data_IF_569468513536
#
_entry.id   IF_569468513536
#
_cell.length_a   1.000
_cell.length_b   1.000
_cell.length_c   1.000
_cell.angle_alpha   90.00
_cell.angle_beta   90.00
_cell.angle_gamma   90.00
#
_symmetry.space_group_name_H-M   'P 1'
#
loop_
_entity.id
_entity.type
_entity.pdbx_description
1 polymer ?
#
# COMPACT_ATOMS: atom_id res chain seq x y z
N UNK A 1 -6.81 -20.75 8.52
CA UNK A 1 -6.17 -19.94 8.26
C UNK A 1 -4.95 -20.08 8.40
N UNK A 2 -4.04 -19.94 7.27
CA UNK A 2 -2.65 -19.75 7.01
C UNK A 2 -2.36 -18.57 6.86
N UNK A 3 -1.48 -17.97 8.54
CA UNK A 3 -1.42 -17.05 9.03
C UNK A 3 0.18 -16.67 8.33
N UNK A 4 0.99 -15.84 8.03
CA UNK A 4 2.30 -15.55 8.37
C UNK A 4 2.43 -15.15 9.72
N UNK A 5 3.26 -16.06 10.53
CA UNK A 5 3.52 -15.29 11.71
C UNK A 5 4.77 -14.58 11.64
N UNK A 6 4.43 -13.86 11.78
CA UNK A 6 5.12 -11.88 11.95
C UNK A 6 6.12 -12.62 13.90
N UNK A 7 7.45 -12.40 13.19
CA UNK A 7 7.95 -12.29 14.62
C UNK A 7 7.98 -11.02 15.81
N UNK A 8 7.50 -11.75 17.02
CA UNK A 8 6.57 -10.68 17.44
C UNK A 8 8.24 -9.39 18.07
N UNK A 9 9.33 -10.37 18.48
CA UNK A 9 10.44 -9.78 18.63
C UNK A 9 10.96 -8.69 18.21
N UNK A 10 11.22 -9.23 16.52
CA UNK A 10 11.84 -8.81 15.20
C UNK A 10 10.69 -6.98 15.14
N UNK A 11 9.81 -7.27 14.79
CA UNK A 11 8.71 -6.51 14.98
C UNK A 11 8.24 -5.32 16.27
N UNK A 12 8.90 -6.16 16.92
CA UNK A 12 9.12 -4.62 18.42
C UNK A 12 10.38 -3.61 18.32
N UNK A 13 11.27 -4.62 17.55
CA UNK A 13 12.61 -3.59 17.40
C UNK A 13 12.27 -2.77 16.43
N UNK A 14 11.63 -3.10 15.41
CA UNK A 14 11.81 -2.37 14.24
C UNK A 14 10.66 -1.01 14.47
N UNK A 15 9.81 -1.32 15.23
CA UNK A 15 8.46 -0.08 15.98
C UNK A 15 9.26 0.86 16.77
N UNK A 16 10.23 0.36 17.71
CA UNK A 16 10.73 1.15 18.85
C UNK A 16 11.96 1.75 18.19
N UNK A 17 12.45 1.21 17.18
CA UNK A 17 13.30 2.27 16.19
C UNK A 17 12.83 3.47 16.18
N UNK A 18 11.34 3.53 15.01
CA UNK A 18 11.11 4.18 14.96
C UNK A 18 10.10 5.07 15.23
N UNK A 19 9.47 4.46 16.42
CA UNK A 19 8.16 4.80 16.68
C UNK A 19 8.26 4.64 18.16
N UNK A 20 7.40 5.56 18.83
CA UNK A 20 7.63 5.60 20.91
C UNK A 20 5.63 6.47 21.00
N UNK A 21 6.15 7.68 20.66
CA UNK A 21 4.73 8.47 20.94
C UNK A 21 4.33 9.38 19.91
N UNK A 22 4.95 9.00 18.76
CA UNK A 22 5.22 9.60 17.72
C UNK A 22 6.31 9.47 16.92
N UNK A 23 6.80 9.84 15.75
CA UNK A 23 7.80 9.34 14.82
C UNK A 23 9.02 9.90 16.08
N UNK A 24 10.57 9.12 15.84
CA UNK A 24 11.74 9.00 16.30
C UNK A 24 12.35 10.04 15.88
N UNK A 25 13.22 10.84 16.17
CA UNK A 25 13.83 11.99 15.22
C UNK A 25 15.37 11.05 15.04
N UNK A 26 15.63 10.81 13.81
CA UNK A 26 16.72 10.13 13.29
C UNK A 26 17.95 10.36 14.55
N UNK A 27 18.28 11.20 15.13
CA UNK A 27 19.54 11.59 15.78
C UNK A 27 19.37 10.71 17.28
N UNK A 28 18.68 10.31 17.80
CA UNK A 28 17.53 9.60 18.87
C UNK A 28 17.56 8.02 18.32
N UNK A 29 17.27 7.31 17.30
CA UNK A 29 16.65 6.32 17.08
C UNK A 29 18.38 5.29 17.09
N UNK A 30 17.91 4.52 18.16
CA UNK A 30 19.17 3.94 18.97
C UNK A 30 18.58 2.12 18.51
N UNK A 31 19.28 1.49 18.21
CA UNK A 31 19.09 -0.30 18.05
C UNK A 31 20.81 -0.55 18.52
N UNK A 32 20.58 -1.55 19.52
CA UNK A 32 21.92 -2.28 19.30
C UNK A 32 22.07 -3.74 18.68
N UNK A 33 23.65 -3.97 18.69
CA UNK A 33 23.83 -4.62 17.66
C UNK A 33 23.15 -5.98 17.71
N UNK A 34 22.70 -6.70 18.40
CA UNK A 34 22.03 -7.42 18.91
C UNK A 34 20.41 -8.04 18.44
N UNK A 35 19.84 -6.57 18.69
CA UNK A 35 18.50 -7.18 18.01
C UNK A 35 18.61 -6.24 16.72
N UNK A 36 19.30 -5.75 16.37
CA UNK A 36 19.77 -5.09 14.87
C UNK A 36 20.01 -5.96 14.15
N UNK A 37 21.10 -7.52 14.54
CA UNK A 37 20.92 -8.66 13.66
C UNK A 37 20.00 -9.69 13.88
N UNK A 38 19.67 -9.14 14.72
CA UNK A 38 17.91 -10.47 15.02
C UNK A 38 16.73 -9.96 14.39
N UNK A 39 16.35 -8.69 13.94
CA UNK A 39 15.01 -8.10 13.38
C UNK A 39 15.95 -8.33 12.12
N UNK A 40 17.13 -8.35 11.27
CA UNK A 40 17.52 -8.95 10.28
C UNK A 40 17.39 -9.72 9.68
N UNK A 41 17.91 -10.84 10.43
CA UNK A 41 17.74 -12.56 9.95
C UNK A 41 16.21 -12.88 10.21
N UNK A 42 15.28 -12.09 10.91
CA UNK A 42 13.95 -12.35 10.80
C UNK A 42 12.87 -11.56 9.31
N UNK A 43 13.95 -10.86 8.65
CA UNK A 43 13.39 -10.42 7.62
C UNK A 43 12.78 -8.49 7.49
N UNK A 44 12.88 -8.13 9.51
CA UNK A 44 12.23 -7.06 9.40
C UNK A 44 12.69 -5.86 9.29
N UNK A 45 14.31 -5.56 9.08
CA UNK A 45 15.27 -4.77 8.96
C UNK A 45 16.19 -5.07 7.82
N UNK A 46 16.60 -4.10 7.58
CA UNK A 46 17.65 -4.23 6.23
C UNK A 46 19.09 -3.23 6.63
N UNK A 47 20.04 -3.70 6.13
CA UNK A 47 21.46 -2.85 6.31
C UNK A 47 21.06 -1.28 5.90
N UNK A 48 21.28 -0.17 6.56
CA UNK A 48 21.69 1.15 6.39
C UNK A 48 23.16 1.25 4.85
N UNK A 49 22.22 1.47 3.89
CA UNK A 49 23.07 1.20 3.12
C UNK A 49 22.77 3.41 1.89
N UNK A 50 24.03 3.78 1.81
CA UNK A 50 23.51 5.29 0.96
C UNK A 50 23.82 4.58 -0.44
N UNK A 51 23.55 3.10 -0.52
CA UNK A 51 23.12 2.81 -2.21
C UNK A 51 21.77 3.13 -2.57
N UNK A 52 22.03 4.04 -3.84
CA UNK A 52 20.81 4.12 -4.92
C UNK A 52 20.62 3.68 -6.15
N UNK A 53 19.51 2.93 -6.01
CA UNK A 53 18.58 2.19 -7.15
C UNK A 53 17.89 3.71 -8.23
N UNK A 54 18.61 3.57 -9.13
CA UNK A 54 18.20 4.79 -10.12
C UNK A 54 17.26 4.59 -10.95
N UNK A 55 16.10 5.51 -10.79
CA UNK A 55 14.75 5.76 -11.88
C UNK A 55 14.59 4.43 -12.70
N UNK A 56 15.13 4.59 -14.23
CA UNK A 56 15.76 3.54 -15.08
C UNK A 56 15.36 2.21 -14.59
N UNK A 57 16.53 1.92 -13.27
CA UNK A 57 16.84 0.89 -13.20
C UNK A 57 15.68 0.02 -12.44
N UNK A 58 14.90 0.68 -11.66
CA UNK A 58 13.91 0.45 -11.06
C UNK A 58 12.29 0.23 -11.89
N UNK A 59 12.22 0.95 -12.90
CA UNK A 59 11.39 0.80 -13.94
C UNK A 59 11.93 -0.93 -14.76
N UNK A 60 13.02 -1.22 -15.11
CA UNK A 60 13.24 -2.32 -15.78
C UNK A 60 12.88 -3.51 -14.50
N UNK A 61 13.55 -3.40 -13.55
CA UNK A 61 13.37 -4.61 -12.05
C UNK A 61 11.87 -4.48 -11.67
N UNK A 62 10.83 -3.98 -11.72
CA UNK A 62 9.82 -3.91 -11.52
C UNK A 62 8.80 -4.67 -12.92
N UNK A 63 9.27 -4.22 -14.33
CA UNK A 63 8.69 -4.95 -14.84
C UNK A 63 9.21 -6.76 -15.27
N UNK A 64 10.28 -6.81 -14.60
CA UNK A 64 10.50 -8.20 -14.40
C UNK A 64 10.07 -8.99 -13.14
N UNK A 65 9.92 -8.45 -12.14
CA UNK A 65 9.36 -8.54 -10.68
C UNK A 65 8.16 -8.83 -11.33
N UNK A 66 7.28 -8.23 -11.92
CA UNK A 66 5.27 -8.32 -12.19
C UNK A 66 5.15 -9.80 -12.88
N UNK A 67 6.33 -9.95 -13.66
CA UNK A 67 6.07 -11.55 -14.31
C UNK A 67 5.94 -12.42 -13.97
N UNK A 68 6.40 -12.92 -12.61
CA UNK A 68 7.17 -13.99 -11.79
C UNK A 68 5.97 -14.04 -10.72
N UNK A 69 5.36 -12.82 -10.45
CA UNK A 69 4.23 -12.60 -9.43
C UNK A 69 2.59 -13.24 -9.50
N UNK A 70 2.22 -14.06 -8.60
CA UNK A 70 0.86 -14.31 -8.90
C UNK A 70 -0.64 -13.40 -8.45
N UNK A 71 -0.70 -12.80 -9.84
CA UNK A 71 -1.93 -11.37 -9.47
C UNK A 71 -3.23 -11.93 -8.09
N UNK A 72 -3.64 -13.30 -8.67
CA UNK A 72 -4.74 -13.83 -7.54
C UNK A 72 -4.10 -13.88 -6.22
N UNK A 73 -2.66 -14.38 -5.75
CA UNK A 73 -2.02 -14.48 -4.28
C UNK A 73 -2.28 -12.91 -3.70
N UNK A 74 -1.85 -11.86 -4.47
CA UNK A 74 -2.07 -10.85 -3.92
C UNK A 74 -3.31 -10.36 -3.25
N UNK A 75 -3.92 -10.76 -4.30
CA UNK A 75 -5.87 -10.17 -3.87
C UNK A 75 -6.10 -11.21 -2.77
N UNK A 76 -5.83 -12.18 -2.52
CA UNK A 76 -5.81 -13.16 -1.24
C UNK A 76 -5.26 -12.81 -0.22
N UNK A 77 -4.38 -12.47 -0.32
CA UNK A 77 -3.39 -11.69 0.97
C UNK A 77 -3.73 -10.18 1.57
N UNK A 78 -4.09 -10.12 0.25
CA UNK A 78 -4.99 -8.01 0.86
C UNK A 78 -6.72 -8.94 1.88
N UNK A 79 -6.96 -9.69 1.20
CA UNK A 79 -8.56 -10.26 1.87
C UNK A 79 -8.10 -10.94 3.12
N UNK A 80 -7.09 -11.94 3.31
CA UNK A 80 -6.48 -12.02 4.46
C UNK A 80 -5.96 -11.21 5.68
N UNK A 81 -5.46 -9.97 5.07
CA UNK A 81 -5.49 -9.10 6.10
C UNK A 81 -6.56 -8.18 6.79
N UNK A 82 -7.70 -8.42 6.26
CA UNK A 82 -9.00 -8.01 6.65
C UNK A 82 -9.32 -8.27 8.12
N UNK A 83 -9.37 -9.44 8.34
CA UNK A 83 -9.86 -10.66 9.92
C UNK A 83 -8.20 -10.14 10.79
N UNK A 84 -7.40 -10.74 10.29
CA UNK A 84 -5.87 -10.99 10.69
C UNK A 84 -5.38 -9.72 11.47
N UNK A 85 -5.66 -8.55 10.33
CA UNK A 85 -4.91 -7.41 10.91
C UNK A 85 -3.48 -7.18 10.64
N UNK A 86 -3.03 -8.73 9.80
CA UNK A 86 -1.32 -8.29 8.69
C UNK A 86 -1.39 -7.28 8.16
N UNK A 87 -1.35 -6.05 8.39
CA UNK A 87 -1.16 -5.22 7.52
C UNK A 87 -0.30 -4.65 6.24
N UNK A 88 1.22 -5.81 6.71
CA UNK A 88 2.02 -5.51 6.12
C UNK A 88 1.61 -6.41 4.16
N UNK A 89 0.43 -7.12 4.50
CA UNK A 89 0.05 -7.92 3.40
C UNK A 89 -0.92 -6.88 2.54
N UNK A 90 -1.33 -5.73 2.67
CA UNK A 90 -2.49 -5.03 2.22
C UNK A 90 -1.87 -4.47 0.64
N UNK A 91 -0.51 -3.88 1.13
CA UNK A 91 -0.22 -2.78 0.16
C UNK A 91 0.26 -4.03 -1.40
N UNK A 92 0.77 -5.12 -1.30
CA UNK A 92 1.19 -5.85 -2.29
C UNK A 92 0.59 -5.92 -3.58
N UNK A 93 -1.03 -5.95 -3.37
CA UNK A 93 -2.05 -5.87 -4.70
C UNK A 93 -1.89 -4.76 -5.61
N UNK A 94 -1.62 -3.77 -4.60
CA UNK A 94 -1.55 -2.66 -5.34
C UNK A 94 -0.34 -2.30 -6.11
N UNK A 95 0.71 -2.76 -5.47
CA UNK A 95 2.68 -2.37 -5.85
C UNK A 95 2.17 -3.10 -7.85
N UNK A 96 1.56 -4.45 -7.28
CA UNK A 96 1.35 -5.17 -8.41
C UNK A 96 0.35 -4.48 -9.51
N UNK A 97 -0.60 -4.46 -9.06
CA UNK A 97 -1.20 -3.62 -10.50
C UNK A 97 -0.66 -2.47 -10.66
N UNK A 98 -0.18 -0.98 -9.96
CA UNK A 98 0.60 -0.33 -10.80
C UNK A 98 1.64 -0.48 -11.23
N UNK A 99 2.72 -1.19 -10.91
CA UNK A 99 3.79 -2.23 -11.83
C UNK A 99 3.75 -2.73 -13.09
N UNK A 100 2.54 -3.33 -12.90
CA UNK A 100 1.89 -4.00 -14.47
C UNK A 100 1.45 -2.90 -15.31
N UNK A 101 1.33 -1.87 -14.83
CA UNK A 101 0.56 -0.67 -16.13
C UNK A 101 2.04 -0.48 -16.41
N UNK A 102 3.29 0.11 -15.62
CA UNK A 102 4.30 1.04 -16.36
C UNK A 102 4.97 0.13 -17.68
N UNK A 103 4.62 1.06 -18.25
CA UNK A 103 5.58 0.92 -19.29
C UNK A 103 7.28 0.81 -18.92
N UNK A 104 8.26 0.40 -20.16
CA UNK A 104 9.46 0.92 -19.75
C UNK A 104 9.65 2.27 -20.56
N UNK A 105 10.37 3.19 -19.95
CA UNK A 105 10.63 4.41 -20.47
C UNK A 105 12.04 4.77 -19.20
N UNK A 106 12.76 5.94 -19.88
CA UNK A 106 13.48 6.54 -19.06
C UNK A 106 12.94 7.95 -18.35
N UNK A 107 13.75 8.43 -17.23
CA UNK A 107 13.55 9.53 -16.56
C UNK A 107 13.21 10.73 -17.48
N UNK A 108 11.82 11.06 -17.44
CA UNK A 108 11.50 12.33 -18.19
C UNK A 108 11.63 13.46 -17.06
N UNK A 109 12.22 14.79 -16.98
CA UNK A 109 12.35 15.78 -16.01
C UNK A 109 10.86 16.45 -15.62
N UNK A 110 10.25 16.44 -14.84
CA UNK A 110 9.36 16.99 -14.00
C UNK A 110 9.74 18.45 -13.85
N UNK A 111 9.29 19.45 -14.63
CA UNK A 111 9.37 20.90 -14.95
C UNK A 111 9.12 21.66 -13.31
N UNK A 112 8.47 21.22 -12.65
CA UNK A 112 7.65 21.77 -11.27
C UNK A 112 8.37 20.88 -10.00
N UNK A 113 8.61 19.33 -10.20
CA UNK A 113 9.50 18.79 -8.87
C UNK A 113 10.78 18.34 -9.73
N UNK A 114 11.53 18.39 -10.18
CA UNK A 114 12.59 17.84 -10.71
C UNK A 114 13.33 16.65 -10.52
N UNK A 115 12.93 15.87 -9.33
CA UNK A 115 13.46 15.09 -8.61
C UNK A 115 12.44 13.85 -9.07
N UNK A 116 10.89 13.69 -9.55
CA UNK A 116 10.08 13.13 -9.95
C UNK A 116 9.99 13.15 -11.39
N UNK A 117 9.57 11.62 -12.04
CA UNK A 117 9.51 11.61 -13.36
C UNK A 117 7.74 12.27 -13.93
N UNK A 118 8.28 12.72 -14.72
CA UNK A 118 6.71 13.37 -15.55
C UNK A 118 6.24 11.84 -16.30
N UNK A 119 6.52 10.87 -16.97
CA UNK A 119 6.31 9.75 -17.86
C UNK A 119 5.66 9.05 -16.60
N UNK A 120 6.17 8.60 -15.27
CA UNK A 120 5.39 8.40 -14.17
C UNK A 120 4.07 8.71 -13.73
N UNK A 121 4.30 10.10 -13.44
CA UNK A 121 3.01 10.82 -12.78
C UNK A 121 2.29 11.21 -13.91
N UNK A 122 2.15 11.17 -15.12
CA UNK A 122 1.19 11.86 -16.13
C UNK A 122 0.08 10.62 -16.28
N UNK A 123 0.91 9.26 -16.69
CA UNK A 123 0.03 8.33 -16.86
C UNK A 123 -0.10 7.38 -16.19
N UNK A 124 0.69 7.15 -15.07
CA UNK A 124 -0.05 5.96 -14.15
C UNK A 124 -0.22 6.33 -12.58
N UNK A 125 0.01 7.97 -12.14
CA UNK A 125 -0.51 8.51 -11.23
C UNK A 125 0.72 7.89 -10.17
N UNK A 126 2.15 7.64 -10.71
CA UNK A 126 3.35 7.38 -9.95
C UNK A 126 4.28 8.68 -9.58
N UNK A 127 4.78 8.56 -8.26
CA UNK A 127 5.90 9.32 -8.19
C UNK A 127 7.26 8.69 -8.94
N UNK A 128 7.39 8.93 -9.82
CA UNK A 128 8.91 8.08 -10.54
C UNK A 128 9.88 8.56 -9.91
N UNK A 129 10.63 8.13 -8.22
CA UNK A 129 12.18 8.59 -7.76
C UNK A 129 12.83 7.50 -7.63
N UNK A 130 13.75 7.73 -7.59
CA UNK A 130 14.93 7.05 -7.02
C UNK A 130 14.95 6.16 -5.50
N UNK A 131 15.22 5.33 -5.37
CA UNK A 131 15.33 4.19 -4.31
C UNK A 131 16.81 4.46 -3.31
N UNK A 132 16.74 4.86 -2.12
CA UNK A 132 17.79 4.87 -1.27
C UNK A 132 17.78 3.85 -0.64
N UNK A 133 18.30 2.92 -0.35
CA UNK A 133 18.53 1.51 0.12
C UNK A 133 18.57 1.78 1.52
N UNK A 134 19.03 2.94 2.23
CA UNK A 134 18.50 3.03 3.26
C UNK A 134 17.17 3.28 4.09
N UNK A 135 16.29 3.62 2.80
CA UNK A 135 14.63 3.82 3.02
C UNK A 135 13.88 2.33 3.43
N UNK A 136 14.61 1.40 3.16
CA UNK A 136 13.79 0.26 3.71
C UNK A 136 13.50 -0.30 4.81
N UNK A 137 13.99 0.19 5.57
CA UNK A 137 13.56 0.14 7.27
C UNK A 137 12.26 1.16 7.38
N UNK A 138 12.10 2.14 6.64
CA UNK A 138 11.21 2.99 7.02
C UNK A 138 10.08 2.65 6.25
N UNK A 139 9.93 2.43 5.20
CA UNK A 139 9.12 1.37 4.40
C UNK A 139 8.63 0.01 4.95
N UNK A 140 9.33 -0.71 5.41
CA UNK A 140 9.14 -2.47 6.51
C UNK A 140 8.29 -1.73 7.53
N UNK A 141 8.54 -0.18 8.55
CA UNK A 141 8.28 -0.15 9.50
C UNK A 141 6.41 0.52 9.54
N UNK A 142 6.33 1.33 8.41
CA UNK A 142 4.87 1.77 7.83
C UNK A 142 3.79 0.83 7.51
N UNK A 143 4.71 0.17 6.77
CA UNK A 143 3.90 -1.38 6.03
C UNK A 143 3.00 -2.06 6.76
N UNK A 144 4.14 -2.43 8.20
CA UNK A 144 3.43 -3.48 9.40
C UNK A 144 3.06 -2.21 10.41
N UNK A 145 2.95 -0.90 10.27
CA UNK A 145 2.13 -0.23 11.21
C UNK A 145 1.04 0.61 10.69
N UNK A 146 0.53 0.53 9.14
CA UNK A 146 -0.71 1.22 8.91
C UNK A 146 -0.77 0.65 7.40
N UNK A 147 -0.23 -0.45 7.11
CA UNK A 147 -0.40 -0.93 5.09
C UNK A 147 0.52 -1.00 4.50
N UNK A 148 1.29 0.14 4.47
CA UNK A 148 2.15 1.46 3.28
C UNK A 148 1.17 2.68 3.86
N UNK A 149 2.27 3.54 3.09
CA UNK A 149 2.16 5.19 3.21
C UNK A 149 2.48 5.58 1.95
N UNK A 150 3.44 5.02 0.99
CA UNK A 150 4.21 6.16 0.21
C UNK A 150 3.77 4.77 -1.08
N UNK A 151 2.72 4.58 -1.01
CA UNK A 151 1.65 3.87 -1.83
C UNK A 151 2.05 3.85 -3.41
N UNK A 152 2.01 5.22 -3.95
CA UNK A 152 2.76 5.99 -5.24
C UNK A 152 4.21 5.92 -5.38
N UNK A 153 4.96 5.94 -4.64
CA UNK A 153 6.23 5.87 -4.98
C UNK A 153 6.79 5.05 -5.87
N UNK A 154 7.85 5.16 -6.64
CA UNK A 154 8.51 3.83 -7.86
C UNK A 154 9.37 3.15 -6.82
N UNK A 155 10.01 3.85 -5.98
CA UNK A 155 10.92 2.66 -5.05
C UNK A 155 10.23 1.92 -4.41
N UNK A 156 8.66 2.30 -3.65
CA UNK A 156 8.24 1.45 -2.37
C UNK A 156 7.24 0.41 -3.46
N UNK A 157 6.66 0.89 -4.69
CA UNK A 157 6.11 0.14 -5.72
C UNK A 157 7.28 -1.31 -5.54
N UNK A 158 8.85 -1.01 -6.14
CA UNK A 158 9.73 -2.10 -6.15
C UNK A 158 10.00 -2.85 -4.83
N UNK A 159 10.08 -2.00 -3.82
CA UNK A 159 10.36 -2.57 -2.25
C UNK A 159 9.28 -3.63 -2.16
N UNK A 160 7.72 -3.54 -2.35
CA UNK A 160 6.63 -3.96 -1.59
C UNK A 160 6.44 -5.42 -2.64
N UNK A 161 7.09 -5.33 -4.03
CA UNK A 161 6.91 -6.45 -4.53
C UNK A 161 8.50 -7.48 -4.34
N UNK A 162 9.51 -7.12 -4.24
CA UNK A 162 10.47 -7.71 -4.20
C UNK A 162 10.43 -8.38 -2.42
N UNK A 163 9.11 -7.51 -1.58
CA UNK A 163 9.14 -8.33 -0.31
C UNK A 163 8.02 -9.36 -0.26
N UNK A 164 7.23 -9.59 -1.74
CA UNK A 164 5.85 -10.16 -2.43
C UNK A 164 7.00 -11.43 -2.30
N UNK A 165 7.78 -11.05 -3.23
CA UNK A 165 8.39 -12.13 -4.31
C UNK A 165 9.16 -13.30 -3.00
N UNK A 166 9.77 -13.08 -2.17
CA UNK A 166 10.01 -13.59 -0.74
C UNK A 166 9.01 -14.76 -0.53
N UNK A 167 7.56 -14.13 -0.33
CA UNK A 167 6.48 -15.21 0.26
C UNK A 167 5.62 -15.87 -0.97
N UNK A 168 6.31 -15.21 -2.18
CA UNK A 168 5.09 -15.72 -3.39
C UNK A 168 4.57 -17.48 -3.54
N UNK A 169 5.79 -18.42 -2.90
CA UNK A 169 5.51 -19.56 -2.71
C UNK A 169 4.32 -19.86 -2.20
N UNK A 170 4.01 -19.01 -0.54
CA UNK A 170 3.25 -18.65 0.10
C UNK A 170 1.43 -18.52 -0.46
N UNK A 171 0.66 -19.97 -0.41
CA UNK A 171 -0.92 -19.76 -0.94
C UNK A 171 -1.60 -19.10 0.15
N UNK A 172 -2.27 -18.18 -0.48
CA UNK A 172 -2.58 -17.61 1.08
C UNK A 172 -4.23 -17.88 0.45
N UNK A 173 -5.29 -17.75 1.94
CA UNK A 173 -6.82 -18.60 1.55
C UNK A 173 -7.56 -17.73 2.45
N UNK A 174 -8.37 -17.00 1.76
CA UNK A 174 -9.65 -15.81 2.74
C UNK A 174 -9.90 -16.71 3.11
N UNK A 175 -10.54 -16.64 4.65
CA UNK A 175 -11.79 -16.91 5.21
C UNK A 175 -13.11 -16.36 4.42
N UNK A 176 -14.07 -17.10 4.45
CA UNK A 176 -15.88 -16.28 4.17
C UNK A 176 -15.43 -15.30 5.34
N UNK A 177 -15.56 -15.16 6.33
CA UNK A 177 -14.87 -13.93 6.99
C UNK A 177 -14.27 -12.64 6.58
N UNK A 178 -12.75 -13.02 5.75
CA UNK A 178 -12.46 -11.69 5.22
C UNK A 178 -13.25 -11.30 3.61
N UNK A 179 -13.84 -12.41 3.40
CA UNK A 179 -14.97 -12.20 2.12
C UNK A 179 -16.08 -11.80 2.38
N UNK A 180 -16.68 -12.04 3.59
CA UNK A 180 -17.84 -10.63 4.02
C UNK A 180 -17.36 -9.07 4.44
N UNK A 181 -16.10 -9.53 4.69
CA UNK A 181 -15.64 -7.56 5.89
C UNK A 181 -15.43 -7.07 4.66
N UNK A 182 -15.09 -7.73 3.27
CA UNK A 182 -14.62 -7.40 2.09
C UNK A 182 -15.57 -6.29 1.33
N UNK A 183 -16.80 -7.17 1.19
CA UNK A 183 -17.95 -6.89 0.87
C UNK A 183 -18.99 -6.14 1.79
N UNK A 184 -19.11 -6.23 2.93
CA UNK A 184 -19.24 -5.11 3.95
C UNK A 184 -18.76 -3.76 3.97
N UNK A 185 -17.45 -3.76 3.34
CA UNK A 185 -16.47 -2.17 3.17
C UNK A 185 -17.55 -1.66 1.68
N UNK A 186 -17.03 -2.72 0.75
CA UNK A 186 -18.32 -2.34 -0.52
C UNK A 186 -19.69 -1.76 -0.59
N UNK A 187 -20.64 -2.60 0.15
CA UNK A 187 -21.52 -1.99 0.16
C UNK A 187 -21.52 -0.61 1.47
N UNK A 188 -20.99 -0.34 2.10
CA UNK A 188 -20.42 0.86 2.58
C UNK A 188 -20.59 2.10 1.53
N UNK A 189 -19.34 1.85 1.16
CA UNK A 189 -19.07 2.49 0.17
C UNK A 189 -20.25 2.86 -0.45
N UNK A 190 -21.02 2.22 -1.53
CA UNK A 190 -21.96 2.03 -1.96
C UNK A 190 -23.64 2.91 -1.66
N UNK A 191 -23.71 2.82 -0.08
CA UNK A 191 -24.72 2.92 0.46
C UNK A 191 -24.70 4.23 1.09
N UNK A 192 -22.91 5.14 0.57
CA UNK A 192 -22.78 6.44 1.15
C UNK A 192 -23.03 7.85 0.14
N UNK A 193 -24.47 7.71 -0.40
CA UNK A 193 -24.92 8.46 -1.22
C UNK A 193 -24.79 10.14 -1.42
N UNK A 194 -24.45 10.64 -0.61
CA UNK A 194 -24.13 12.05 -0.25
C UNK A 194 -23.22 12.93 -0.96
N UNK A 195 -23.75 13.20 -2.16
CA UNK A 195 -22.26 14.08 -2.74
C UNK A 195 -21.47 15.27 -1.78
N UNK A 196 -21.99 15.15 -1.07
CA UNK A 196 -20.92 16.37 -0.36
C UNK A 196 -20.14 15.55 0.60
N UNK A 197 -20.13 14.35 1.50
CA UNK A 197 -19.29 13.62 2.41
C UNK A 197 -18.19 13.30 1.43
N UNK A 198 -17.39 13.63 2.35
CA UNK A 198 -15.80 13.42 1.28
C UNK A 198 -15.22 11.62 1.99
N UNK A 199 -13.75 11.13 1.48
CA UNK A 199 -13.40 10.00 1.68
C UNK A 199 -13.13 10.12 3.19
N UNK A 200 -13.41 11.27 3.76
CA UNK A 200 -12.56 11.73 4.96
C UNK A 200 -13.53 11.01 5.93
N UNK A 201 -15.26 11.20 5.88
CA UNK A 201 -16.16 11.20 6.33
C UNK A 201 -16.77 9.52 6.09
N UNK A 202 -16.62 8.81 4.73
CA UNK A 202 -16.78 7.66 4.66
C UNK A 202 -15.89 6.78 5.83
N UNK A 203 -14.72 7.39 5.78
CA UNK A 203 -13.72 6.65 6.45
C UNK A 203 -13.81 6.24 7.95
N UNK A 204 -14.56 7.07 8.48
CA UNK A 204 -15.13 7.32 9.97
C UNK A 204 -16.24 5.74 9.98
N UNK A 205 -16.86 5.63 8.85
CA UNK A 205 -17.76 4.91 9.13
C UNK A 205 -17.30 3.28 8.90
N UNK A 206 -16.32 3.07 8.63
CA UNK A 206 -15.69 1.75 8.07
C UNK A 206 -15.12 1.19 9.63
N UNK A 207 -14.87 2.04 10.60
CA UNK A 207 -14.90 1.77 12.28
C UNK A 207 -15.47 0.38 12.85
N UNK A 208 -16.83 0.45 12.50
CA UNK A 208 -17.34 -0.52 12.56
C UNK A 208 -17.50 -1.75 11.88
N UNK A 209 -17.13 -1.48 10.96
CA UNK A 209 -17.15 -2.66 9.82
C UNK A 209 -15.87 -4.24 10.66
N UNK A 210 -14.88 -3.65 10.85
CA UNK A 210 -13.72 -4.12 11.36
C UNK A 210 -12.51 -3.41 12.08
N UNK A 211 -11.88 -4.22 13.08
CA UNK A 211 -10.89 -3.68 14.24
C UNK A 211 -9.67 -2.46 13.26
N UNK A 212 -9.77 -1.33 13.14
CA UNK A 212 -8.54 -0.69 12.98
C UNK A 212 -8.65 0.86 13.27
N UNK A 213 -8.06 1.25 13.27
CA UNK A 213 -7.14 2.65 13.15
C UNK A 213 -7.58 3.33 11.96
N UNK A 214 -7.76 4.78 12.60
CA UNK A 214 -7.72 6.03 11.20
C UNK A 214 -7.09 5.96 10.29
N UNK A 215 -5.57 5.71 10.21
CA UNK A 215 -4.76 5.29 9.56
C UNK A 215 -4.87 4.21 8.66
N UNK A 216 -4.90 3.29 9.24
CA UNK A 216 -5.48 1.71 8.67
C UNK A 216 -6.59 1.83 7.48
N UNK A 217 -7.55 2.65 7.69
CA UNK A 217 -8.80 2.77 7.01
C UNK A 217 -8.52 3.57 5.87
N UNK A 218 -7.68 4.98 6.18
CA UNK A 218 -7.51 6.11 5.33
C UNK A 218 -6.44 5.36 3.89
N UNK A 219 -5.25 4.64 4.41
CA UNK A 219 -4.39 3.68 3.53
C UNK A 219 -5.50 2.46 2.88
N UNK A 220 -6.09 1.84 4.06
CA UNK A 220 -7.33 0.90 2.94
C UNK A 220 -8.20 1.65 1.61
N UNK A 221 -8.30 2.74 1.81
CA UNK A 221 -9.30 3.45 0.85
C UNK A 221 -8.39 3.80 0.01
N UNK A 222 -6.96 4.44 0.00
CA UNK A 222 -6.50 4.91 -0.70
C UNK A 222 -5.72 3.38 -1.83
N UNK A 223 -5.37 2.29 -1.17
CA UNK A 223 -5.34 1.17 -2.12
C UNK A 223 -6.94 0.82 -2.94
N UNK A 224 -7.63 0.88 -2.18
CA UNK A 224 -8.82 0.81 -3.53
C UNK A 224 -9.35 2.39 -4.18
N UNK A 225 -8.37 3.24 -4.35
CA UNK A 225 -8.32 4.29 -5.15
C UNK A 225 -7.41 4.15 -6.21
N UNK A 226 -6.32 3.65 -5.91
CA UNK A 226 -5.33 3.21 -6.95
C UNK A 226 -5.26 2.06 -7.68
N UNK A 227 -6.23 0.51 -7.34
CA UNK A 227 -6.86 -0.32 -7.32
C UNK A 227 -7.90 0.20 -8.65
N UNK A 228 -8.49 1.52 -9.05
CA UNK A 228 -9.76 1.95 -9.66
C UNK A 228 -10.92 1.52 -9.48
N UNK A 229 -10.98 1.33 -7.72
CA UNK A 229 -12.14 1.03 -7.61
C UNK A 229 -12.59 2.04 -6.56
N UNK A 230 -12.05 3.31 -6.15
CA UNK A 230 -12.48 4.28 -5.69
C UNK A 230 -12.37 5.50 -6.72
N UNK A 231 -13.27 5.59 -7.40
CA UNK A 231 -12.65 7.25 -8.51
C UNK A 231 -13.50 8.27 -8.34
N UNK A 232 -13.38 9.54 -8.34
CA UNK A 232 -14.09 10.44 -8.67
C UNK A 232 -14.88 10.27 -10.07
N UNK A 233 -15.64 10.90 -9.62
CA UNK A 233 -16.85 11.02 -11.58
C UNK A 233 -16.72 12.34 -12.05
N UNK A 234 -16.19 13.46 -11.56
CA UNK A 234 -15.87 14.72 -11.79
C UNK A 234 -14.60 15.00 -10.92
N UNK A 235 -14.00 15.79 -11.54
CA UNK A 235 -13.15 16.83 -11.09
C UNK A 235 -13.75 18.18 -10.03
N UNK A 236 -13.32 18.06 -9.33
CA UNK A 236 -13.75 18.97 -7.72
C UNK A 236 -12.89 20.03 -7.52
N UNK A 237 -13.48 21.10 -6.48
CA UNK A 237 -12.44 21.81 -5.98
C UNK A 237 -11.35 20.59 -4.73
N UNK A 238 -10.05 21.39 -5.09
CA UNK A 238 -8.94 20.89 -3.92
C UNK A 238 -9.42 21.30 -2.53
N UNK A 239 -9.55 20.02 -2.04
CA UNK A 239 -9.98 20.36 0.31
C UNK A 239 -8.37 20.25 0.36
N UNK A 240 -7.99 21.06 1.49
CA UNK A 240 -6.89 20.89 2.35
C UNK A 240 -6.84 19.10 3.05
N UNK A 241 -6.50 18.35 2.81
CA UNK A 241 -6.56 16.81 3.28
C UNK A 241 -5.43 16.18 3.17
N UNK A 242 -4.88 15.00 4.14
CA UNK A 242 -4.02 14.61 3.91
C UNK A 242 -4.02 13.14 3.13
N UNK A 243 -4.97 13.25 2.14
CA UNK A 243 -5.53 12.31 1.23
C UNK A 243 -4.49 12.21 -0.20
N UNK A 244 -4.45 11.12 -0.97
CA UNK A 244 -3.90 11.31 -2.49
C UNK A 244 -4.59 12.19 -3.59
N UNK A 245 -4.03 12.65 -4.64
CA UNK A 245 -4.69 13.24 -5.76
C UNK A 245 -6.35 11.92 -5.78
N UNK A 246 -5.89 11.12 -5.78
CA UNK A 246 -6.43 10.07 -6.69
C UNK A 246 -8.16 9.70 -6.00
N UNK A 247 -7.48 9.83 -4.36
CA UNK A 247 -8.86 9.91 -3.23
C UNK A 247 -9.67 10.93 -3.17
N UNK A 248 -9.07 12.19 -3.07
CA UNK A 248 -9.47 13.72 -2.57
C UNK A 248 -10.32 14.09 -2.92
N UNK A 249 -11.14 13.91 -4.20
CA UNK A 249 -11.72 14.07 -5.26
C UNK A 249 -13.15 13.30 -5.03
N UNK A 250 -12.98 12.34 -4.75
CA UNK A 250 -14.20 11.41 -4.01
C UNK A 250 -14.86 11.70 -3.18
N UNK A 251 -16.19 11.50 -3.71
CA UNK A 251 -17.90 12.14 -2.65
C UNK A 251 -18.68 10.62 -2.99
N UNK A 252 -19.19 10.34 -1.73
CA UNK A 252 -20.22 9.47 -1.41
C UNK A 252 -21.33 9.14 -3.18
N UNK A 253 -21.44 9.77 -3.77
CA UNK A 253 -22.50 9.63 -4.95
C UNK A 253 -21.55 8.89 -6.25
N UNK A 254 -20.36 9.23 -5.73
CA UNK A 254 -19.32 8.25 -6.69
C UNK A 254 -19.55 6.94 -6.89
N UNK A 255 -19.92 6.28 -5.97
CA UNK A 255 -19.77 4.86 -5.17
C UNK A 255 -18.05 4.29 -5.78
N UNK A 256 -18.52 3.06 -5.68
CA UNK A 256 -17.11 2.36 -6.42
C UNK A 256 -17.44 1.46 -7.81
N UNK A 257 -16.13 1.73 -8.15
CA UNK A 257 -16.49 1.02 -10.03
C UNK A 257 -16.85 -0.49 -9.76
N UNK A 258 -17.88 -1.30 -9.61
CA UNK A 258 -18.20 -2.41 -10.11
C UNK A 258 -17.72 -3.67 -10.88
N UNK A 259 -17.46 -2.74 -11.98
CA UNK A 259 -16.74 -3.41 -13.18
C UNK A 259 -15.06 -3.85 -12.43
N UNK A 260 -14.55 -2.34 -12.14
CA UNK A 260 -13.18 -2.89 -11.57
C UNK A 260 -13.31 -3.64 -10.59
N UNK A 261 -13.69 -3.61 -9.42
CA UNK A 261 -14.05 -4.54 -8.64
C UNK A 261 -14.08 -6.18 -8.44
N UNK A 262 -15.06 -6.17 -9.43
CA UNK A 262 -15.53 -7.75 -10.01
C UNK A 262 -13.86 -8.38 -11.02
N UNK A 263 -13.37 -7.38 -11.86
CA UNK A 263 -11.98 -7.79 -12.75
C UNK A 263 -11.07 -8.09 -11.69
N UNK A 264 -11.04 -7.57 -10.66
CA UNK A 264 -9.84 -7.55 -9.61
C UNK A 264 -10.01 -8.45 -8.64
N UNK A 265 -11.45 -8.40 -8.04
CA UNK A 265 -11.70 -9.94 -7.01
C UNK A 265 -12.68 -11.10 -7.44
N UNK A 266 -12.88 -10.87 -8.30
CA UNK A 266 -13.81 -12.33 -9.00
C UNK A 266 -14.67 -12.62 -7.98
N UNK A 267 -14.39 -14.00 -7.95
CA UNK A 267 -15.09 -14.98 -6.89
C UNK A 267 -15.85 -13.94 -5.71
N UNK A 268 -14.69 -13.50 -4.98
CA UNK A 268 -14.94 -12.71 -3.31
C UNK A 268 -15.78 -11.94 -3.90
N UNK A 269 -16.21 -10.72 -4.97
CA UNK A 269 -17.00 -9.47 -4.76
C UNK A 269 -18.71 -10.21 -4.97
N UNK A 270 -19.81 -9.61 -4.25
CA UNK A 270 -20.88 -9.95 -4.23
C UNK A 270 -22.16 -8.50 -5.16
N UNK A 271 -22.14 -8.63 -5.85
CA UNK A 271 -22.91 -7.79 -6.65
C UNK A 271 -24.01 -7.64 -6.41
#
# INVERSE_FOLDING_TARGET
MHIIETDKKAKKILFNYFWKNGWIDDDKSIINDDDFLYAKEKGLMFDFTDKIIKHDELIIKINDLVKEINFENTVRAFLCSLSTRQLNLRSFILSLYLGKKINIHSFINNKSYPSYCNECNDNYYIIGDDFNLQDRNVYNFEKYKWGGVRLEHLSYIYFDLEEFKKINDFEFYPTPYDVKIFNDILKQIDSYNNEKDSANKLEKTLKDIFPSSKAERIILLEILSYLDILEAKEEREYRDTDLSEKLMHWRGGDSYNKINASNIFNEYVFI
#
